data_IF_028901260118
#
_entry.id   IF_028901260118
#
_cell.length_a   1.000
_cell.length_b   1.000
_cell.length_c   1.000
_cell.angle_alpha   90.00
_cell.angle_beta   90.00
_cell.angle_gamma   90.00
#
_symmetry.space_group_name_H-M   'P 1'
#
loop_
_entity.id
_entity.type
_entity.pdbx_description
1 polymer ?
#
# COMPACT_ATOMS: atom_id res chain seq x y z
N UNK A 1 -37.73 -60.42 -23.33
CA UNK A 1 -38.95 -59.83 -22.93
C UNK A 1 -38.63 -58.78 -21.33
N UNK A 2 -38.84 -57.63 -21.02
CA UNK A 2 -40.21 -57.06 -21.59
C UNK A 2 -41.02 -56.15 -20.41
N UNK A 3 -40.83 -54.73 -20.48
CA UNK A 3 -42.00 -53.41 -19.50
C UNK A 3 -41.80 -53.34 -18.43
N UNK A 4 -42.12 -52.47 -17.88
CA UNK A 4 -41.88 -51.79 -16.55
C UNK A 4 -42.40 -51.45 -15.77
N UNK A 5 -42.38 -50.28 -14.76
CA UNK A 5 -42.74 -49.58 -13.27
C UNK A 5 -43.66 -50.63 -12.42
N UNK A 6 -44.42 -49.92 -11.10
CA UNK A 6 -44.48 -48.47 -11.33
C UNK A 6 -44.58 -47.90 -9.62
N UNK A 7 -43.60 -46.92 -8.78
CA UNK A 7 -43.75 -46.07 -8.16
C UNK A 7 -44.33 -46.13 -6.21
N UNK A 8 -43.77 -45.47 -5.44
CA UNK A 8 -44.16 -44.84 -4.51
C UNK A 8 -44.82 -45.22 -3.18
N UNK A 9 -44.70 -44.76 -1.82
CA UNK A 9 -43.86 -43.75 -0.96
C UNK A 9 -44.36 -43.89 0.24
N UNK A 10 -43.32 -42.64 1.19
CA UNK A 10 -43.40 -42.86 2.08
C UNK A 10 -44.72 -42.34 3.45
N UNK A 11 -44.68 -42.83 4.61
CA UNK A 11 -45.60 -41.78 5.43
C UNK A 11 -45.12 -42.66 7.01
N UNK A 12 -45.42 -41.58 7.96
CA UNK A 12 -45.92 -42.40 9.64
C UNK A 12 -44.62 -41.93 10.73
N UNK A 13 -44.84 -41.77 12.11
CA UNK A 13 -45.93 -41.25 12.40
C UNK A 13 -45.29 -39.99 13.66
N UNK A 14 -46.42 -39.07 14.03
CA UNK A 14 -46.07 -38.36 15.36
C UNK A 14 -46.84 -37.83 16.38
N UNK A 15 -46.39 -38.58 18.15
CA UNK A 15 -46.94 -37.20 18.63
C UNK A 15 -46.01 -37.01 20.11
N UNK A 16 -47.09 -36.70 21.35
CA UNK A 16 -46.28 -35.97 21.99
C UNK A 16 -47.14 -36.28 23.79
N UNK A 17 -46.79 -35.64 24.58
CA UNK A 17 -46.89 -35.15 26.03
C UNK A 17 -47.03 -36.08 27.29
N UNK A 18 -46.59 -36.03 28.36
CA UNK A 18 -46.55 -34.76 29.22
C UNK A 18 -46.24 -35.19 30.36
N UNK A 19 -45.67 -34.24 32.04
CA UNK A 19 -45.81 -32.96 32.07
C UNK A 19 -44.92 -32.86 33.20
N UNK A 20 -43.86 -31.75 33.31
CA UNK A 20 -44.28 -31.09 34.80
C UNK A 20 -42.66 -29.89 35.07
N UNK A 21 -42.71 -28.73 35.23
CA UNK A 21 -42.18 -27.46 35.62
C UNK A 21 -41.56 -27.33 36.71
N UNK A 22 -39.93 -26.56 36.66
CA UNK A 22 -39.64 -25.93 37.83
C UNK A 22 -38.96 -24.54 36.62
N UNK A 23 -38.98 -23.37 37.41
CA UNK A 23 -38.78 -22.35 36.58
C UNK A 23 -37.73 -21.39 37.23
N UNK A 24 -36.46 -21.13 37.00
CA UNK A 24 -35.22 -20.45 37.96
C UNK A 24 -34.89 -19.51 36.81
N UNK A 25 -34.37 -18.50 37.11
CA UNK A 25 -33.75 -17.39 36.36
C UNK A 25 -32.57 -16.40 37.05
N UNK A 26 -31.31 -17.15 36.24
CA UNK A 26 -30.52 -16.16 36.41
C UNK A 26 -29.59 -16.07 35.03
N UNK A 27 -30.00 -15.06 34.22
CA UNK A 27 -28.84 -14.42 33.37
C UNK A 27 -27.90 -13.74 33.41
N UNK A 28 -26.47 -14.35 33.31
CA UNK A 28 -25.53 -13.58 32.60
C UNK A 28 -25.20 -13.64 31.32
N UNK A 29 -25.25 -12.13 30.51
CA UNK A 29 -25.26 -11.88 29.28
C UNK A 29 -23.86 -11.82 29.37
N UNK A 30 -23.40 -12.39 29.30
CA UNK A 30 -22.05 -12.35 28.45
C UNK A 30 -21.70 -11.36 27.24
N UNK A 31 -21.19 -10.25 27.69
CA UNK A 31 -20.85 -9.46 26.68
C UNK A 31 -19.71 -9.79 25.75
N UNK A 32 -19.58 -9.80 24.58
CA UNK A 32 -18.63 -10.27 23.73
C UNK A 32 -17.71 -8.88 23.46
N UNK A 33 -17.19 -8.53 23.88
CA UNK A 33 -16.20 -7.21 24.14
C UNK A 33 -15.18 -7.84 22.48
N UNK A 34 -15.98 -7.83 21.39
CA UNK A 34 -15.09 -8.23 20.06
C UNK A 34 -14.80 -6.51 19.67
N UNK A 35 -13.13 -5.95 20.30
CA UNK A 35 -12.38 -5.41 20.44
C UNK A 35 -11.79 -5.39 18.79
N UNK A 36 -12.20 -5.15 17.61
CA UNK A 36 -11.50 -5.36 16.39
C UNK A 36 -10.28 -5.30 16.37
N UNK A 37 -9.93 -6.41 16.26
CA UNK A 37 -8.97 -6.84 16.34
C UNK A 37 -7.62 -6.43 15.36
N UNK A 38 -6.79 -4.87 15.83
CA UNK A 38 -5.75 -4.36 14.83
C UNK A 38 -5.33 -5.10 13.90
N UNK A 39 -5.31 -6.08 12.97
CA UNK A 39 -4.27 -6.72 12.22
C UNK A 39 -3.29 -6.48 11.84
N UNK A 40 -2.16 -6.94 12.45
CA UNK A 40 -0.66 -6.31 12.60
C UNK A 40 -0.38 -5.88 11.03
N UNK A 41 0.25 -4.52 10.79
CA UNK A 41 0.12 -4.15 9.35
C UNK A 41 1.23 -4.44 9.04
N UNK A 42 1.44 -4.95 7.47
CA UNK A 42 2.38 -4.93 7.02
C UNK A 42 3.44 -3.90 7.21
N UNK A 43 4.87 -4.11 7.60
CA UNK A 43 6.13 -3.27 7.53
C UNK A 43 6.54 -2.76 6.41
N UNK A 44 6.85 -1.52 6.35
CA UNK A 44 7.55 -0.90 5.49
C UNK A 44 8.14 -1.81 4.17
N UNK A 45 7.87 -1.89 3.18
CA UNK A 45 8.69 -2.73 1.98
C UNK A 45 9.74 -1.87 1.69
N UNK A 46 10.42 -2.63 1.32
CA UNK A 46 12.41 -2.12 1.57
C UNK A 46 12.71 -2.30 0.04
N UNK A 47 13.35 -2.19 -0.29
CA UNK A 47 14.34 -2.53 -1.74
C UNK A 47 14.76 -3.68 -1.80
N UNK A 48 14.84 -5.35 -2.51
CA UNK A 48 15.76 -6.26 -2.59
C UNK A 48 15.85 -6.27 -3.78
N UNK A 49 17.18 -6.19 -3.88
CA UNK A 49 18.32 -6.33 -5.21
C UNK A 49 18.50 -7.53 -5.37
N UNK A 50 17.99 -8.05 -6.30
CA UNK A 50 17.86 -9.35 -7.22
C UNK A 50 19.19 -9.87 -7.64
N UNK A 51 20.12 -11.10 -7.11
CA UNK A 51 21.21 -11.33 -6.72
C UNK A 51 21.19 -12.72 -7.78
N UNK A 52 22.13 -13.15 -8.81
CA UNK A 52 22.05 -13.88 -10.02
C UNK A 52 21.17 -13.69 -11.84
N UNK A 53 21.88 -14.33 -12.37
CA UNK A 53 21.30 -13.16 -13.75
C UNK A 53 19.99 -14.19 -13.92
N UNK A 54 19.43 -15.42 -13.35
CA UNK A 54 18.13 -16.15 -13.76
C UNK A 54 17.16 -15.63 -12.50
N UNK A 55 16.59 -14.31 -12.49
CA UNK A 55 16.14 -13.94 -11.65
C UNK A 55 15.37 -12.67 -11.91
N UNK A 56 15.71 -11.81 -13.29
CA UNK A 56 15.13 -11.14 -14.01
C UNK A 56 13.76 -11.25 -14.24
N UNK A 57 12.73 -10.21 -13.89
CA UNK A 57 11.22 -10.67 -13.58
C UNK A 57 10.62 -10.51 -15.16
N UNK A 58 10.04 -11.31 -16.08
CA UNK A 58 9.30 -11.06 -16.83
C UNK A 58 7.87 -10.30 -16.62
N UNK A 59 7.41 -9.22 -17.33
CA UNK A 59 6.08 -8.81 -17.02
C UNK A 59 5.09 -8.82 -18.34
N UNK A 60 4.22 -9.92 -17.55
CA UNK A 60 3.04 -9.26 -18.46
C UNK A 60 2.09 -8.14 -18.89
N UNK A 61 2.05 -7.66 -20.60
CA UNK A 61 1.61 -6.17 -20.52
C UNK A 61 -0.08 -6.55 -21.31
N UNK A 62 -0.86 -5.42 -21.00
CA UNK A 62 -1.62 -4.94 -21.75
C UNK A 62 -1.17 -4.49 -23.08
N UNK A 63 -2.23 -4.44 -23.99
CA UNK A 63 -3.05 -3.95 -25.39
C UNK A 63 -1.85 -2.11 -24.92
N UNK A 64 -2.32 -1.41 -23.69
CA UNK A 64 -1.78 -0.50 -23.27
C UNK A 64 -0.52 0.09 -22.81
N UNK A 65 0.50 -1.01 -22.99
CA UNK A 65 1.34 -1.57 -22.14
C UNK A 65 1.94 -1.22 -20.86
N UNK A 66 0.52 -2.07 -20.21
CA UNK A 66 0.62 -1.82 -18.29
C UNK A 66 0.86 -2.78 -17.74
N UNK A 67 1.88 -3.36 -17.15
CA UNK A 67 1.88 -4.10 -16.77
C UNK A 67 0.73 -5.18 -15.72
N UNK A 68 0.70 -6.40 -15.97
CA UNK A 68 -0.63 -7.35 -15.54
C UNK A 68 0.19 -8.48 -14.87
N UNK A 69 -0.94 -9.49 -14.46
CA UNK A 69 -0.19 -10.64 -13.79
C UNK A 69 0.43 -10.45 -12.22
N UNK A 70 0.89 -11.68 -11.89
CA UNK A 70 1.25 -11.67 -10.30
C UNK A 70 2.66 -10.60 -10.17
N UNK A 71 2.94 -10.29 -11.36
CA UNK A 71 4.54 -9.59 -11.27
C UNK A 71 4.06 -8.13 -11.21
N UNK A 72 3.01 -7.86 -11.67
CA UNK A 72 2.30 -6.30 -11.47
C UNK A 72 2.66 -5.85 -10.09
N UNK A 73 2.20 -6.23 -9.39
CA UNK A 73 2.04 -6.01 -8.01
C UNK A 73 3.56 -5.62 -7.40
N UNK A 74 3.93 -6.52 -7.48
CA UNK A 74 5.96 -6.95 -6.92
C UNK A 74 6.49 -5.83 -7.95
N UNK A 75 5.90 -5.27 -9.37
CA UNK A 75 6.68 -4.31 -9.28
C UNK A 75 6.17 -2.66 -9.33
N UNK A 76 5.10 -2.65 -8.99
CA UNK A 76 4.39 -1.26 -8.83
C UNK A 76 4.95 -1.37 -7.31
N UNK A 77 5.12 -1.88 -6.26
CA UNK A 77 5.91 -1.89 -5.60
C UNK A 77 7.37 -1.98 -4.87
N UNK A 78 8.19 -2.39 -6.35
CA UNK A 78 9.57 -2.16 -6.71
C UNK A 78 9.67 -0.59 -7.01
N UNK A 79 9.03 -0.47 -7.90
CA UNK A 79 9.15 1.32 -8.14
C UNK A 79 8.95 2.43 -7.09
N UNK A 80 7.66 1.75 -6.23
CA UNK A 80 7.55 2.33 -4.81
C UNK A 80 8.42 2.08 -3.55
N UNK A 81 9.49 2.06 -3.77
CA UNK A 81 10.70 1.44 -3.13
C UNK A 81 11.65 2.16 -3.62
N UNK A 82 12.18 1.96 -4.96
CA UNK A 82 13.09 2.80 -6.14
C UNK A 82 13.19 4.07 -5.47
N UNK A 83 11.79 4.85 -5.67
CA UNK A 83 11.64 6.14 -5.45
C UNK A 83 12.17 6.97 -4.15
N UNK A 84 11.55 6.01 -2.74
CA UNK A 84 12.26 6.39 -1.70
C UNK A 84 14.58 6.34 -1.36
N UNK A 85 15.14 5.17 -1.90
CA UNK A 85 15.58 4.81 -2.21
C UNK A 85 17.12 5.71 -3.05
N UNK A 86 16.43 6.08 -3.95
CA UNK A 86 17.10 7.03 -5.06
C UNK A 86 17.01 8.75 -5.00
N UNK A 87 15.31 9.39 -4.29
CA UNK A 87 15.26 9.90 -4.82
C UNK A 87 15.01 11.13 -3.73
N UNK A 88 15.34 11.84 -2.93
CA UNK A 88 15.00 13.25 -1.75
C UNK A 88 13.49 13.57 -1.85
N UNK A 89 12.91 13.80 -0.81
CA UNK A 89 11.61 14.88 -0.99
C UNK A 89 12.20 16.62 -0.60
N UNK A 90 13.55 16.94 -0.64
CA UNK A 90 14.10 18.29 -0.23
C UNK A 90 14.25 18.50 -1.31
N UNK A 91 14.01 17.72 -2.81
CA UNK A 91 14.40 18.65 -3.90
C UNK A 91 12.97 19.36 -4.26
N UNK A 92 12.83 20.52 -5.03
CA UNK A 92 11.50 20.80 -5.44
C UNK A 92 10.78 20.46 -6.44
N UNK A 93 11.61 19.86 -7.83
CA UNK A 93 11.15 19.27 -8.76
C UNK A 93 11.71 17.90 -9.39
N UNK A 94 11.12 16.85 -9.94
CA UNK A 94 11.51 15.74 -10.58
C UNK A 94 12.19 16.16 -11.58
N UNK A 95 12.62 17.32 -11.90
CA UNK A 95 13.66 18.06 -13.52
C UNK A 95 15.39 17.82 -12.46
N UNK A 96 15.39 18.03 -10.84
CA UNK A 96 16.49 18.15 -10.34
C UNK A 96 17.36 16.96 -10.23
N UNK A 97 16.65 15.72 -10.79
CA UNK A 97 17.16 14.34 -10.50
C UNK A 97 18.32 15.08 -11.32
N UNK A 98 19.37 14.65 -11.06
CA UNK A 98 20.69 14.74 -12.32
C UNK A 98 20.69 13.19 -13.19
N UNK A 99 21.15 13.47 -14.62
CA UNK A 99 21.15 12.22 -15.01
C UNK A 99 21.76 11.06 -14.16
N UNK A 100 23.18 10.73 -13.54
CA UNK A 100 23.52 9.66 -13.41
C UNK A 100 22.79 9.14 -12.01
N UNK A 101 21.67 9.60 -11.16
CA UNK A 101 20.47 9.13 -10.47
C UNK A 101 19.76 8.36 -11.41
N UNK A 102 18.86 9.01 -11.71
CA UNK A 102 17.97 8.01 -13.23
C UNK A 102 18.79 7.44 -13.91
N UNK A 103 19.92 6.69 -14.60
CA UNK A 103 20.72 5.64 -15.28
C UNK A 103 21.38 4.46 -13.81
N UNK A 104 21.54 5.11 -12.88
CA UNK A 104 21.05 4.52 -11.88
C UNK A 104 19.68 3.57 -11.13
N UNK A 105 18.76 4.34 -11.20
CA UNK A 105 17.25 3.91 -11.37
C UNK A 105 17.03 3.17 -12.37
N UNK A 106 16.95 3.44 -13.99
CA UNK A 106 16.95 2.81 -14.75
C UNK A 106 18.05 1.22 -15.01
N UNK A 107 19.05 1.25 -14.69
CA UNK A 107 20.00 0.04 -14.59
C UNK A 107 19.81 -0.84 -13.21
N UNK A 108 19.27 -0.23 -11.85
CA UNK A 108 18.15 -0.81 -11.32
C UNK A 108 17.41 -1.69 -11.78
N UNK A 109 16.64 -1.00 -12.68
CA UNK A 109 14.91 -1.45 -12.94
C UNK A 109 15.26 -2.75 -13.69
N UNK A 110 15.98 -2.26 -14.76
CA UNK A 110 16.85 -3.49 -16.20
C UNK A 110 17.21 -4.85 -15.46
N UNK A 111 18.08 -5.05 -13.75
CA UNK A 111 18.30 -5.91 -13.74
C UNK A 111 17.27 -6.86 -12.71
N UNK A 112 16.29 -6.29 -12.30
CA UNK A 112 14.89 -6.48 -11.72
C UNK A 112 13.59 -7.12 -12.51
N UNK A 113 13.90 -6.48 -13.66
CA UNK A 113 12.53 -6.73 -14.62
C UNK A 113 13.27 -6.69 -16.17
N UNK A 114 11.99 -7.47 -16.58
CA UNK A 114 12.85 -7.40 -18.04
C UNK A 114 11.86 -5.98 -18.82
N UNK A 115 12.15 -5.02 -19.20
CA UNK A 115 12.02 -3.69 -19.51
C UNK A 115 12.50 -3.26 -20.63
N UNK A 116 11.62 -2.50 -21.87
CA UNK A 116 12.91 -2.17 -22.81
C UNK A 116 12.97 -0.55 -23.07
N UNK A 117 14.00 -0.08 -23.57
CA UNK A 117 13.96 1.46 -23.71
C UNK A 117 13.22 2.05 -24.03
N UNK A 118 12.23 1.87 -25.07
CA UNK A 118 11.11 2.85 -25.35
C UNK A 118 10.15 2.27 -24.20
N UNK A 119 10.19 2.18 -22.92
CA UNK A 119 9.55 2.25 -21.91
C UNK A 119 10.10 3.15 -20.98
N UNK A 120 11.08 3.31 -20.89
CA UNK A 120 12.11 4.13 -20.32
C UNK A 120 11.21 5.70 -20.00
N UNK A 121 10.86 6.37 -20.89
CA UNK A 121 10.28 7.74 -21.03
C UNK A 121 8.70 7.26 -20.24
N UNK A 122 7.87 6.32 -20.43
CA UNK A 122 6.60 5.90 -19.60
C UNK A 122 6.59 5.63 -18.52
N UNK A 123 7.66 4.76 -17.81
CA UNK A 123 8.39 4.62 -16.67
C UNK A 123 8.67 5.71 -15.86
N UNK A 124 9.41 6.63 -16.34
CA UNK A 124 9.79 7.73 -15.43
C UNK A 124 9.02 8.38 -15.49
N UNK A 125 7.58 8.77 -16.25
CA UNK A 125 6.62 9.60 -15.67
C UNK A 125 5.89 8.99 -14.28
N UNK A 126 5.71 7.61 -14.69
CA UNK A 126 5.08 7.12 -13.70
C UNK A 126 5.97 7.26 -12.12
N UNK A 127 7.14 6.84 -12.26
CA UNK A 127 7.79 7.22 -11.30
C UNK A 127 8.24 8.69 -10.85
N UNK A 128 7.81 9.54 -11.64
CA UNK A 128 7.25 11.17 -11.42
C UNK A 128 6.57 11.58 -10.57
N UNK A 129 5.15 10.54 -10.80
CA UNK A 129 4.04 10.87 -10.73
C UNK A 129 4.21 10.84 -8.73
N UNK A 130 4.76 9.12 -9.00
CA UNK A 130 4.96 8.30 -7.52
C UNK A 130 5.32 9.23 -6.72
N UNK A 131 6.82 9.95 -6.67
CA UNK A 131 7.38 11.07 -6.10
C UNK A 131 6.21 12.19 -5.32
N UNK A 132 5.93 12.66 -6.57
CA UNK A 132 5.14 13.99 -6.56
C UNK A 132 3.88 13.39 -5.57
N UNK A 133 3.54 12.81 -5.71
CA UNK A 133 1.93 12.07 -4.73
C UNK A 133 2.57 11.81 -3.66
N UNK A 134 3.55 11.14 -3.17
CA UNK A 134 4.22 10.68 -1.92
C UNK A 134 4.68 11.98 -1.54
N UNK A 135 5.52 12.94 -1.70
CA UNK A 135 5.74 14.14 -0.90
C UNK A 135 4.63 14.84 -1.08
N UNK A 136 3.88 15.48 -1.87
CA UNK A 136 2.74 16.02 -1.44
C UNK A 136 1.66 15.10 -0.16
N UNK A 137 1.68 14.11 -0.04
CA UNK A 137 1.08 13.71 0.92
C UNK A 137 1.96 13.61 2.19
N UNK A 138 3.54 13.57 2.43
CA UNK A 138 4.18 14.18 3.28
C UNK A 138 3.99 15.22 3.73
N UNK A 139 3.90 16.56 2.96
CA UNK A 139 3.66 17.89 2.94
C UNK A 139 2.51 17.83 3.77
N UNK A 140 1.62 17.61 3.49
CA UNK A 140 0.15 17.66 4.00
C UNK A 140 0.44 17.24 5.35
N UNK A 141 0.79 15.88 5.76
CA UNK A 141 0.45 15.07 7.14
C UNK A 141 1.86 16.05 7.99
N UNK A 142 2.65 16.78 7.63
CA UNK A 142 3.42 18.11 8.18
C UNK A 142 2.27 18.92 8.33
N UNK A 143 2.43 19.53 8.19
CA UNK A 143 1.43 20.83 7.95
C UNK A 143 0.35 20.68 8.99
N UNK A 144 -0.65 19.56 9.02
CA UNK A 144 -1.46 18.93 9.85
C UNK A 144 -1.33 19.50 11.26
N UNK A 145 0.12 18.23 10.96
CA UNK A 145 0.71 17.69 12.51
C UNK A 145 1.75 19.20 13.05
N UNK A 146 1.85 20.09 12.52
CA UNK A 146 2.42 21.45 13.11
C UNK A 146 1.15 22.52 13.80
N UNK A 147 0.06 22.18 13.74
CA UNK A 147 -0.99 22.98 14.35
C UNK A 147 -0.87 22.39 15.80
N UNK A 148 -0.40 21.01 15.96
CA UNK A 148 -0.87 20.60 17.30
C UNK A 148 0.04 20.76 18.50
N UNK A 149 -0.81 20.62 19.02
CA UNK A 149 -0.19 21.07 20.99
C UNK A 149 1.27 20.14 21.16
N UNK A 150 0.95 19.09 20.30
CA UNK A 150 2.61 18.36 20.44
C UNK A 150 3.61 17.91 19.09
N UNK A 151 3.68 19.06 18.16
CA UNK A 151 3.95 19.12 16.63
C UNK A 151 5.15 18.43 16.88
N UNK A 152 6.77 19.06 17.96
CA UNK A 152 7.53 18.59 17.28
C UNK A 152 7.74 16.78 17.88
N UNK A 153 7.16 16.31 18.71
CA UNK A 153 6.51 14.55 19.08
C UNK A 153 6.19 14.39 17.66
N UNK A 154 5.37 14.91 17.22
CA UNK A 154 4.41 14.42 16.02
C UNK A 154 4.87 14.30 14.93
N UNK A 155 6.03 15.63 14.77
CA UNK A 155 6.63 15.68 13.45
C UNK A 155 7.62 14.13 13.34
N UNK A 156 8.38 13.93 14.78
CA UNK A 156 9.54 13.21 15.38
C UNK A 156 8.73 11.69 14.28
N UNK A 157 7.45 11.91 14.87
CA UNK A 157 6.80 10.23 14.74
C UNK A 157 6.53 10.27 12.86
N UNK A 158 6.73 11.16 11.81
CA UNK A 158 5.84 11.08 10.65
C UNK A 158 7.41 11.25 10.24
N UNK A 159 8.71 11.25 10.74
CA UNK A 159 9.60 11.12 10.25
C UNK A 159 9.86 9.67 9.04
N UNK A 160 10.20 9.90 7.91
CA UNK A 160 10.54 8.53 6.90
C UNK A 160 11.33 7.63 7.48
N UNK A 161 11.57 6.22 8.25
CA UNK A 161 12.59 5.76 8.15
C UNK A 161 14.17 5.84 7.65
N UNK A 162 13.45 5.91 6.42
CA UNK A 162 14.73 6.18 4.78
C UNK A 162 15.19 7.09 4.88
N UNK A 163 14.93 8.47 6.11
CA UNK A 163 15.01 9.71 5.96
C UNK A 163 16.68 9.83 6.91
N UNK A 164 17.78 10.68 6.52
CA UNK A 164 18.38 10.98 7.85
C UNK A 164 17.56 12.54 8.13
N UNK A 165 18.44 12.54 9.27
CA UNK A 165 17.52 13.71 10.71
C UNK A 165 17.48 15.14 10.17
N UNK A 166 18.73 15.27 9.16
CA UNK A 166 19.13 16.79 8.51
C UNK A 166 18.36 17.09 7.64
N UNK A 167 17.89 16.01 6.26
CA UNK A 167 16.95 16.29 5.33
C UNK A 167 15.85 16.14 5.57
N UNK A 168 15.32 15.58 6.83
CA UNK A 168 14.23 15.82 7.58
C UNK A 168 14.10 16.98 8.20
N UNK A 169 14.84 17.44 8.75
CA UNK A 169 15.03 19.19 9.36
C UNK A 169 14.58 20.25 8.24
N UNK A 170 15.96 19.75 7.14
CA UNK A 170 15.30 20.58 6.21
C UNK A 170 14.14 20.39 5.36
N UNK A 171 13.50 19.20 5.21
CA UNK A 171 12.09 18.94 4.61
C UNK A 171 11.07 20.13 5.10
N UNK A 172 11.15 19.82 6.94
CA UNK A 172 10.02 20.08 7.38
C UNK A 172 9.90 21.89 7.33
N UNK A 173 11.47 22.19 7.30
CA UNK A 173 11.84 23.91 7.28
C UNK A 173 10.95 24.12 5.98
N UNK A 174 11.47 23.89 5.01
CA UNK A 174 10.97 24.01 3.81
C UNK A 174 9.26 23.97 3.33
N UNK A 175 8.72 22.78 4.60
CA UNK A 175 7.01 22.62 3.84
C UNK A 175 6.40 23.51 4.67
N UNK A 176 7.04 24.16 6.04
CA UNK A 176 6.04 24.95 6.70
C UNK A 176 7.10 26.76 6.00
N UNK A 177 8.09 26.83 5.87
CA UNK A 177 8.45 28.21 5.36
C UNK A 177 8.00 28.31 3.81
N UNK A 178 7.42 27.40 2.87
CA UNK A 178 6.29 27.59 1.17
C UNK A 178 5.09 27.60 1.80
N UNK A 179 4.40 28.46 3.32
CA UNK A 179 3.49 28.51 2.98
C UNK A 179 3.06 30.05 2.70
N UNK A 180 1.94 29.44 1.74
CA UNK A 180 1.80 30.38 0.53
C UNK A 180 0.99 31.54 0.92
N UNK A 181 1.40 32.91 0.60
CA UNK A 181 0.38 33.90 0.79
C UNK A 181 -0.68 33.58 -0.39
N UNK A 182 -1.73 33.46 0.19
CA UNK A 182 -3.26 33.01 -0.79
C UNK A 182 -3.59 34.76 -1.06
N UNK A 183 -2.58 34.63 -2.78
CA UNK A 183 -2.62 36.03 -2.85
C UNK A 183 -4.66 36.09 -4.13
N UNK A 184 -5.53 36.41 -3.25
CA UNK A 184 -6.43 36.51 -3.53
C UNK A 184 -6.88 37.40 -4.78
N UNK A 185 -7.18 36.64 -5.99
CA UNK A 185 -7.54 38.05 -7.08
C UNK A 185 -8.55 37.70 -7.90
#
# INVERSE_FOLDING_TARGET
MGKKSKKHSLASPNEIQETRASHDLHGEEQINDDKPHKKKGRGPSKLKMVSGQDKCKELERNELGQPIGDNSVKYASFLGCMIKEFVPYTLDGWNEIGEEVKDRMWSCLQLNYKVEDWEKKVIFQKLAKLWRDRKSKLQILVREVNTGRAASRDLNLLKPEFMEQNQWDLFVKKTLSTTFQVSIY
#
